data_IF_006993465122
#
_entry.id   IF_006993465122
#
_cell.length_a   1.000
_cell.length_b   1.000
_cell.length_c   1.000
_cell.angle_alpha   90.00
_cell.angle_beta   90.00
_cell.angle_gamma   90.00
#
_symmetry.space_group_name_H-M   'P 1'
#
loop_
_entity.id
_entity.type
_entity.pdbx_description
1 polymer ?
#
# COMPACT_ATOMS: atom_id res chain seq x y z
N UNK A 1 -5.62 13.92 -49.23
CA UNK A 1 -6.65 13.26 -48.50
C UNK A 1 -6.08 12.38 -47.14
N UNK A 2 -5.78 12.97 -45.69
CA UNK A 2 -5.35 12.21 -44.55
C UNK A 2 -6.75 11.59 -44.36
N UNK A 3 -6.96 10.36 -43.87
CA UNK A 3 -8.24 8.96 -43.59
C UNK A 3 -7.61 9.34 -41.79
N UNK A 4 -8.32 10.17 -41.24
CA UNK A 4 -8.32 9.86 -39.57
C UNK A 4 -9.24 8.87 -39.23
N UNK A 5 -8.45 7.82 -39.06
CA UNK A 5 -8.71 6.52 -38.52
C UNK A 5 -9.21 6.64 -37.01
N UNK A 6 -10.49 7.01 -36.77
CA UNK A 6 -10.66 7.05 -35.40
C UNK A 6 -10.70 5.64 -34.69
N UNK A 7 -10.01 4.98 -34.26
CA UNK A 7 -9.47 3.20 -33.79
C UNK A 7 -11.23 3.67 -32.84
N UNK A 8 -11.45 2.75 -32.30
CA UNK A 8 -12.46 2.68 -31.47
C UNK A 8 -11.34 2.13 -29.94
N UNK A 9 -11.97 3.00 -29.12
CA UNK A 9 -11.69 2.30 -27.62
C UNK A 9 -12.15 0.78 -27.35
N UNK A 10 -11.62 -0.07 -26.69
CA UNK A 10 -12.50 -0.84 -26.38
C UNK A 10 -12.01 -1.38 -25.12
N UNK A 11 -12.56 -1.76 -24.21
CA UNK A 11 -12.42 -1.51 -22.79
C UNK A 11 -11.75 -3.18 -22.50
N UNK A 12 -10.74 -2.83 -21.65
CA UNK A 12 -9.87 -4.29 -21.16
C UNK A 12 -10.26 -4.11 -19.59
N UNK A 13 -10.84 -5.50 -19.27
CA UNK A 13 -11.01 -6.00 -17.75
C UNK A 13 -10.01 -6.06 -17.15
N UNK A 14 -10.09 -5.81 -15.91
CA UNK A 14 -9.48 -5.97 -14.82
C UNK A 14 -8.20 -7.75 -15.06
N UNK A 15 -7.18 -7.47 -14.58
CA UNK A 15 -6.43 -8.99 -14.67
C UNK A 15 -7.09 -9.88 -13.52
N UNK A 16 -7.69 -9.04 -12.17
CA UNK A 16 -7.91 -9.68 -11.15
C UNK A 16 -9.04 -8.92 -11.04
N UNK A 17 -9.91 -9.86 -11.12
CA UNK A 17 -11.77 -9.75 -11.14
C UNK A 17 -11.93 -10.13 -9.20
N UNK A 18 -12.18 -8.96 -8.47
CA UNK A 18 -12.42 -9.18 -7.11
C UNK A 18 -13.76 -9.23 -6.51
N UNK A 19 -14.98 -8.83 -7.58
CA UNK A 19 -16.47 -9.14 -7.17
C UNK A 19 -16.56 -10.73 -6.95
N UNK A 20 -15.59 -11.54 -7.35
CA UNK A 20 -15.79 -12.99 -6.78
C UNK A 20 -15.72 -13.23 -5.50
N UNK A 21 -15.22 -12.17 -4.54
CA UNK A 21 -14.94 -12.02 -2.96
C UNK A 21 -15.85 -11.59 -2.31
N UNK A 22 -16.76 -11.69 -1.52
CA UNK A 22 -17.92 -11.37 -1.34
C UNK A 22 -17.20 -10.32 -0.01
N UNK A 23 -16.47 -10.71 0.41
CA UNK A 23 -16.06 -9.51 1.58
C UNK A 23 -14.69 -9.84 1.39
N UNK A 24 -13.61 -9.17 1.54
CA UNK A 24 -11.88 -9.38 1.47
C UNK A 24 -11.52 -8.31 2.73
N UNK A 25 -10.95 -9.11 3.26
CA UNK A 25 -9.98 -8.24 4.40
C UNK A 25 -9.02 -7.70 4.02
N UNK A 26 -8.00 -6.27 4.85
CA UNK A 26 -7.30 -5.97 4.80
C UNK A 26 -6.51 -5.53 5.90
N UNK A 27 -5.53 -5.94 6.04
CA UNK A 27 -4.54 -6.07 7.61
C UNK A 27 -3.47 -4.52 7.04
N UNK A 28 -3.64 -3.65 7.78
CA UNK A 28 -2.67 -2.62 7.66
C UNK A 28 -1.55 -2.74 7.27
N UNK A 29 -0.41 -2.15 6.26
CA UNK A 29 0.67 -3.02 5.90
C UNK A 29 1.68 -2.65 6.97
N UNK A 30 2.64 -3.33 6.78
CA UNK A 30 3.66 -3.44 7.84
C UNK A 30 4.51 -2.05 7.12
N UNK A 31 5.09 -1.20 8.26
CA UNK A 31 6.16 -0.19 8.27
C UNK A 31 7.53 -0.56 8.72
N UNK A 32 8.49 -0.39 7.90
CA UNK A 32 9.95 -0.55 9.38
C UNK A 32 9.96 0.74 10.19
N UNK A 33 9.61 1.92 9.05
CA UNK A 33 9.66 3.31 9.57
C UNK A 33 8.57 3.54 10.52
N UNK A 34 8.80 4.04 11.51
CA UNK A 34 7.69 4.94 12.38
C UNK A 34 7.17 5.53 12.04
N UNK A 35 5.61 6.18 12.08
CA UNK A 35 4.76 7.22 12.30
C UNK A 35 3.30 6.49 10.87
N UNK A 36 3.39 7.91 10.04
CA UNK A 36 1.95 7.72 9.12
C UNK A 36 2.37 7.18 7.96
N UNK A 37 3.12 6.70 7.74
CA UNK A 37 3.83 6.55 5.93
C UNK A 37 2.77 5.15 5.83
N UNK A 38 3.02 4.04 6.51
CA UNK A 38 2.57 2.54 6.36
C UNK A 38 1.06 2.93 6.34
N UNK A 39 -0.03 3.51 7.55
CA UNK A 39 -1.30 3.60 7.40
C UNK A 39 -1.79 4.27 6.11
N UNK A 40 -0.82 5.56 5.60
CA UNK A 40 -1.42 6.27 4.59
C UNK A 40 -1.99 5.59 3.07
N UNK A 41 0.03 4.37 3.18
CA UNK A 41 -0.09 3.92 2.06
C UNK A 41 -1.43 2.62 1.62
N UNK A 42 -1.62 2.01 3.10
CA UNK A 42 -2.93 0.91 3.41
C UNK A 42 -4.16 2.00 2.96
N UNK A 43 -4.49 2.49 3.46
CA UNK A 43 -5.45 3.76 3.03
C UNK A 43 -5.70 3.88 1.61
N UNK A 44 -4.51 4.28 0.94
CA UNK A 44 -4.44 4.88 -0.35
C UNK A 44 -5.16 3.38 -1.43
N UNK A 45 -4.32 2.48 -0.86
CA UNK A 45 -4.24 1.02 -1.27
C UNK A 45 -5.67 0.90 -1.90
N UNK A 46 -6.49 0.51 -0.63
CA UNK A 46 -7.54 0.52 -0.38
C UNK A 46 -8.73 1.53 -1.06
N UNK A 47 -8.65 2.87 -1.24
CA UNK A 47 -9.14 3.85 -2.26
C UNK A 47 -8.83 3.14 -3.70
N UNK A 48 -7.86 3.01 -3.81
CA UNK A 48 -7.63 2.73 -4.89
C UNK A 48 -8.24 1.56 -5.46
N UNK A 49 -8.31 0.55 -4.90
CA UNK A 49 -9.11 -1.12 -5.04
C UNK A 49 -10.63 -0.58 -5.50
N UNK A 50 -11.07 -0.05 -4.19
CA UNK A 50 -12.55 0.28 -4.47
C UNK A 50 -13.02 1.25 -5.48
N UNK A 51 -12.00 1.90 -5.67
CA UNK A 51 -12.39 2.83 -7.30
C UNK A 51 -12.26 1.85 -8.50
N UNK A 52 -11.48 1.05 -8.60
CA UNK A 52 -11.20 0.31 -9.77
C UNK A 52 -11.89 -1.34 -9.84
N UNK A 53 -12.80 -1.50 -8.59
CA UNK A 53 -12.98 -2.44 -8.61
C UNK A 53 -15.00 -2.30 -7.61
N UNK A 54 -15.94 -2.38 -8.48
CA UNK A 54 -16.65 -1.95 -8.04
C UNK A 54 -17.73 -3.21 -7.22
N UNK A 55 -18.60 -2.28 -6.59
CA UNK A 55 -19.40 -3.06 -5.20
C UNK A 55 -18.28 -4.38 -4.59
N UNK A 56 -17.08 -4.28 -4.54
CA UNK A 56 -16.55 -5.21 -3.01
C UNK A 56 -16.76 -4.30 -1.51
N UNK A 57 -16.68 -5.28 -0.93
CA UNK A 57 -16.61 -5.13 0.56
C UNK A 57 -15.28 -5.19 1.52
N UNK A 58 -14.14 -4.25 1.94
CA UNK A 58 -13.25 -4.17 1.94
C UNK A 58 -13.48 -4.15 3.97
N UNK A 59 -13.19 -4.90 4.65
CA UNK A 59 -12.95 -4.39 6.32
C UNK A 59 -11.99 -4.54 6.34
N UNK A 60 -11.41 -3.32 7.08
CA UNK A 60 -10.39 -3.33 7.82
C UNK A 60 -9.46 -3.78 9.20
N UNK A 61 -8.77 -4.38 9.36
CA UNK A 61 -8.81 -5.74 10.37
C UNK A 61 -7.85 -5.20 11.26
N UNK A 62 -7.41 -3.80 10.82
CA UNK A 62 -6.21 -3.11 12.02
C UNK A 62 -4.99 -3.57 11.84
N UNK A 63 -3.74 -3.07 13.01
CA UNK A 63 -2.67 -3.54 13.19
C UNK A 63 -2.32 -5.39 12.61
N UNK A 64 -1.23 -5.85 11.88
CA UNK A 64 -0.48 -6.62 11.85
C UNK A 64 -0.87 -7.47 13.69
N UNK A 65 -0.24 -6.86 14.12
CA UNK A 65 -0.03 -7.13 16.01
C UNK A 65 -1.03 -7.48 16.23
N UNK A 66 -2.30 -6.22 16.30
CA UNK A 66 -3.38 -6.40 16.70
C UNK A 66 -4.37 -7.72 15.94
N UNK A 67 -4.04 -7.90 14.81
CA UNK A 67 -4.60 -9.61 13.65
C UNK A 67 -4.15 -10.37 14.76
N UNK A 68 -2.58 -10.37 15.10
CA UNK A 68 -2.30 -11.60 14.96
C UNK A 68 -2.61 -12.45 16.56
N UNK A 69 -2.69 -11.21 17.44
CA UNK A 69 -2.63 -11.24 18.75
C UNK A 69 -4.58 -11.70 18.96
N UNK A 70 -5.16 -11.49 18.32
CA UNK A 70 -6.76 -11.96 18.24
C UNK A 70 -6.84 -13.14 18.20
N UNK A 71 -6.41 -13.95 17.06
CA UNK A 71 -5.93 -15.06 16.41
C UNK A 71 -4.38 -16.28 17.47
N UNK A 72 -4.39 -15.29 18.30
CA UNK A 72 -3.10 -16.16 18.55
C UNK A 72 -2.34 -16.85 18.66
N UNK A 73 -1.00 -16.22 17.32
CA UNK A 73 -0.05 -16.09 16.64
C UNK A 73 1.02 -15.32 16.54
N UNK A 74 2.06 -15.67 16.67
CA UNK A 74 2.82 -14.80 16.44
C UNK A 74 3.65 -13.90 15.34
N UNK A 75 3.51 -14.51 13.98
CA UNK A 75 3.60 -13.77 12.46
C UNK A 75 2.34 -14.26 11.76
N UNK A 76 2.29 -13.74 10.34
CA UNK A 76 2.05 -13.85 9.27
C UNK A 76 2.09 -15.62 8.67
N UNK A 77 1.68 -16.60 9.05
CA UNK A 77 1.86 -17.53 8.60
C UNK A 77 0.89 -18.10 7.72
N UNK A 78 1.09 -19.24 7.29
CA UNK A 78 -0.24 -20.19 6.07
C UNK A 78 -1.54 -20.16 7.21
N UNK A 79 -1.02 -21.06 8.40
CA UNK A 79 -2.05 -21.31 9.38
C UNK A 79 -2.47 -20.01 10.32
N UNK A 80 -2.21 -19.34 10.54
CA UNK A 80 -2.01 -17.82 10.51
C UNK A 80 -3.80 -17.14 9.83
N UNK A 81 -2.94 -17.04 8.34
CA UNK A 81 -4.28 -16.91 7.83
C UNK A 81 -5.28 -17.27 7.46
N UNK A 82 -5.75 -19.28 7.59
CA UNK A 82 -6.11 -19.43 7.94
C UNK A 82 -7.53 -18.96 9.48
N UNK A 83 -6.79 -19.38 10.61
CA UNK A 83 -7.29 -18.77 11.76
C UNK A 83 -7.73 -16.68 11.62
N UNK A 84 -7.60 -16.37 10.73
CA UNK A 84 -8.01 -15.11 10.26
C UNK A 84 -9.44 -15.53 9.70
N UNK A 85 -9.85 -16.12 8.76
CA UNK A 85 -10.57 -16.32 7.67
C UNK A 85 -11.80 -17.06 8.95
N UNK A 86 -11.11 -17.62 9.76
CA UNK A 86 -12.26 -18.44 10.59
C UNK A 86 -12.76 -17.51 11.21
N UNK A 87 -12.22 -16.76 11.99
CA UNK A 87 -12.72 -15.25 13.39
C UNK A 87 -13.34 -13.80 12.45
N UNK A 88 -12.92 -13.79 10.99
CA UNK A 88 -13.66 -12.79 10.80
C UNK A 88 -14.74 -13.09 9.65
N UNK A 89 -14.66 -14.20 9.48
CA UNK A 89 -15.60 -14.79 8.21
C UNK A 89 -15.26 -14.42 6.96
N UNK A 90 -13.81 -14.54 6.76
CA UNK A 90 -13.17 -13.95 5.56
C UNK A 90 -12.56 -14.68 4.39
N UNK A 91 -13.13 -14.90 3.10
CA UNK A 91 -12.47 -15.97 2.07
C UNK A 91 -11.23 -15.50 1.30
N UNK A 92 -10.73 -14.04 1.63
CA UNK A 92 -9.84 -13.61 1.07
C UNK A 92 -8.98 -12.31 1.95
N UNK A 93 -7.81 -12.23 2.33
CA UNK A 93 -6.95 -11.00 3.10
C UNK A 93 -6.00 -10.23 1.77
N UNK A 94 -5.48 -9.04 2.00
CA UNK A 94 -4.46 -8.40 2.08
C UNK A 94 -4.05 -8.19 3.05
N UNK A 95 -2.32 -8.52 2.57
CA UNK A 95 -1.60 -8.07 3.50
C UNK A 95 -0.11 -7.60 2.86
N UNK A 96 0.50 -6.13 3.55
CA UNK A 96 1.91 -5.96 2.71
C UNK A 96 2.49 -5.84 4.04
N UNK A 97 3.68 -5.02 3.22
CA UNK A 97 4.59 -3.96 3.61
C UNK A 97 5.16 -3.06 2.75
N UNK A 98 5.92 -1.83 3.85
CA UNK A 98 5.92 -0.63 3.47
C UNK A 98 7.71 -0.61 3.77
N UNK A 99 8.53 -1.04 3.03
CA UNK A 99 10.25 -0.82 2.96
C UNK A 99 10.75 0.75 2.96
N UNK A 100 11.30 1.27 3.34
CA UNK A 100 12.03 2.43 3.65
C UNK A 100 13.16 2.35 3.48
N UNK A 101 14.20 2.42 2.27
CA UNK A 101 15.31 1.29 1.96
C UNK A 101 16.52 2.64 2.48
N UNK A 102 16.21 3.74 2.05
CA UNK A 102 17.03 4.96 2.44
C UNK A 102 16.14 6.03 2.18
N UNK A 103 17.03 7.05 2.70
CA UNK A 103 16.05 8.02 3.30
C UNK A 103 17.37 9.52 3.15
N UNK A 104 17.57 9.85 2.39
CA UNK A 104 18.53 11.25 1.74
C UNK A 104 17.65 12.97 2.25
N UNK A 105 18.23 13.29 3.44
CA UNK A 105 17.92 14.75 3.42
C UNK A 105 18.62 15.49 2.48
N UNK A 106 17.72 16.91 2.71
CA UNK A 106 18.30 17.38 1.34
C UNK A 106 19.46 18.58 2.37
N UNK A 107 20.98 18.15 2.23
CA UNK A 107 21.84 19.11 2.81
C UNK A 107 21.83 20.71 2.85
N UNK A 108 21.26 20.79 1.73
CA UNK A 108 20.95 22.46 1.60
C UNK A 108 20.56 23.41 3.23
N UNK A 109 19.89 22.43 3.94
CA UNK A 109 19.11 23.02 5.27
C UNK A 109 19.81 22.30 6.14
N UNK A 110 21.08 21.89 6.26
CA UNK A 110 21.46 20.94 7.39
C UNK A 110 22.22 21.28 8.04
N UNK A 111 22.57 22.84 8.21
CA UNK A 111 22.74 23.99 9.44
C UNK A 111 21.75 24.41 9.85
N UNK A 112 20.96 23.78 10.36
CA UNK A 112 19.64 24.19 11.06
C UNK A 112 19.38 23.06 11.89
N UNK A 113 19.71 21.52 12.13
CA UNK A 113 19.12 20.77 12.60
C UNK A 113 19.64 21.20 14.15
N UNK A 114 18.23 21.60 14.96
CA UNK A 114 18.34 21.43 16.53
C UNK A 114 17.15 20.40 16.39
N UNK A 115 17.23 19.44 17.24
CA UNK A 115 16.32 18.49 17.64
C UNK A 115 15.03 19.13 17.12
N UNK A 116 13.92 18.42 16.03
CA UNK A 116 12.81 18.47 15.99
C UNK A 116 12.34 19.18 15.15
N UNK A 117 13.20 19.75 13.75
CA UNK A 117 12.58 20.35 12.48
C UNK A 117 12.67 19.22 11.80
N UNK A 118 11.47 19.73 11.10
CA UNK A 118 10.77 18.59 9.45
C UNK A 118 11.92 19.22 8.17
N UNK A 119 12.45 18.61 7.49
CA UNK A 119 13.31 18.98 6.10
C UNK A 119 12.55 17.83 5.37
N UNK A 120 13.05 18.34 3.96
CA UNK A 120 12.57 17.39 2.68
C UNK A 120 13.59 16.65 2.47
N UNK A 121 13.57 15.02 2.30
CA UNK A 121 14.13 14.41 1.80
C UNK A 121 14.04 13.72 0.32
N UNK A 122 14.86 12.81 -0.16
CA UNK A 122 14.47 11.97 -0.81
C UNK A 122 14.48 10.75 -0.60
N UNK A 123 13.50 9.73 -0.69
CA UNK A 123 13.13 8.49 0.11
C UNK A 123 13.09 7.64 -1.21
N UNK A 124 13.85 6.35 -1.02
CA UNK A 124 13.80 4.79 -1.71
C UNK A 124 12.92 3.98 -1.00
N UNK A 125 11.55 3.74 -1.40
CA UNK A 125 10.72 3.08 -0.82
C UNK A 125 10.22 1.73 -1.86
N UNK A 126 9.83 0.73 -1.18
CA UNK A 126 9.28 -0.56 -1.61
C UNK A 126 7.79 -0.97 -1.00
N UNK A 127 6.47 -1.03 -1.65
CA UNK A 127 5.52 -1.43 -1.35
C UNK A 127 5.69 -2.97 -2.08
N UNK A 128 5.41 -3.85 -1.03
CA UNK A 128 5.19 -5.45 -1.46
C UNK A 128 3.69 -5.72 -0.73
N UNK A 129 2.81 -6.20 -1.69
CA UNK A 129 1.83 -6.78 -1.19
C UNK A 129 1.20 -7.93 -1.86
N UNK A 130 0.24 -8.64 -0.67
CA UNK A 130 0.08 -10.24 -1.62
C UNK A 130 -1.43 -10.38 -0.66
N UNK A 131 -2.15 -11.11 -1.80
CA UNK A 131 -3.73 -11.25 -1.71
C UNK A 131 -3.76 -13.19 -1.21
N UNK A 132 -4.14 -13.47 0.13
CA UNK A 132 -4.17 -14.76 0.49
C UNK A 132 -5.40 -15.24 0.04
N UNK A 133 -5.47 -16.48 0.36
CA UNK A 133 -7.00 -17.11 0.31
C UNK A 133 -7.04 -17.67 1.73
N UNK A 134 -7.63 -17.13 2.70
CA UNK A 134 -7.91 -17.84 3.84
C UNK A 134 -8.17 -19.23 3.91
N UNK A 135 -9.06 -19.92 3.25
CA UNK A 135 -9.25 -21.54 3.21
C UNK A 135 -8.34 -22.35 3.47
N UNK A 136 -7.19 -22.23 2.32
CA UNK A 136 -6.20 -22.65 1.98
C UNK A 136 -4.77 -21.93 2.53
N UNK A 137 -4.74 -21.10 3.12
CA UNK A 137 -3.54 -19.94 2.74
C UNK A 137 -2.18 -19.61 1.90
N UNK A 138 -3.28 -20.12 0.93
CA UNK A 138 -2.57 -20.02 -0.69
C UNK A 138 -2.69 -18.16 -0.79
N UNK A 139 -1.04 -18.14 -1.19
CA UNK A 139 -1.30 -16.71 -2.21
C UNK A 139 -1.83 -16.74 -3.69
N UNK A 140 -2.81 -16.00 -3.48
CA UNK A 140 -3.28 -15.53 -5.38
C UNK A 140 -3.28 -14.75 -5.86
N UNK A 141 -2.70 -13.64 -5.20
CA UNK A 141 -1.59 -13.00 -5.60
C UNK A 141 -0.73 -11.83 -5.16
N UNK A 142 0.91 -11.49 -5.63
CA UNK A 142 1.49 -10.92 -5.14
C UNK A 142 2.43 -9.98 -5.94
N UNK A 143 2.48 -8.60 -5.29
CA UNK A 143 2.93 -7.65 -6.59
C UNK A 143 4.17 -6.96 -5.13
N UNK A 144 5.02 -6.31 -6.12
CA UNK A 144 6.16 -5.22 -5.61
C UNK A 144 6.34 -3.91 -6.65
N UNK A 145 6.17 -3.17 -6.01
CA UNK A 145 6.59 -1.55 -6.60
C UNK A 145 7.67 -0.99 -5.75
N UNK A 146 8.20 0.00 -6.59
CA UNK A 146 9.67 0.62 -6.05
C UNK A 146 9.45 2.41 -6.38
N UNK A 147 9.98 3.10 -6.24
CA UNK A 147 10.03 4.70 -6.07
C UNK A 147 10.76 5.36 -4.94
N UNK A 148 11.99 6.07 -5.65
CA UNK A 148 12.56 7.34 -5.14
C UNK A 148 12.17 8.49 -5.65
N UNK A 149 11.50 9.34 -4.46
CA UNK A 149 10.79 10.32 -4.82
C UNK A 149 11.18 11.74 -3.60
N UNK A 150 11.18 12.50 -3.59
CA UNK A 150 11.09 13.59 -2.82
C UNK A 150 9.72 13.80 -2.01
N UNK A 151 10.28 13.73 -0.87
CA UNK A 151 9.05 13.85 0.40
C UNK A 151 8.93 15.28 1.12
N UNK A 152 7.95 15.53 1.50
CA UNK A 152 7.88 17.14 1.98
C UNK A 152 8.15 17.42 3.49
N UNK A 153 8.25 16.09 4.43
CA UNK A 153 8.16 15.92 5.35
C UNK A 153 8.97 14.87 6.25
N UNK A 154 9.90 14.57 6.88
CA UNK A 154 10.75 13.66 7.25
C UNK A 154 11.56 14.46 8.79
N UNK A 155 10.76 13.79 9.88
CA UNK A 155 11.56 14.38 11.25
C UNK A 155 12.60 13.23 11.62
N UNK A 156 13.60 13.61 12.36
CA UNK A 156 14.61 12.82 12.44
C UNK A 156 14.64 12.60 14.35
N UNK A 157 14.82 11.58 14.96
CA UNK A 157 14.83 11.33 16.14
C UNK A 157 15.93 11.28 16.76
N UNK A 158 16.70 11.54 17.89
CA UNK A 158 17.73 11.46 18.52
C UNK A 158 18.50 10.14 18.90
N UNK A 159 17.82 9.10 18.23
CA UNK A 159 18.51 7.62 17.91
C UNK A 159 19.07 7.31 16.67
N UNK A 160 18.85 8.54 15.79
CA UNK A 160 19.33 8.84 14.36
C UNK A 160 18.49 7.92 13.04
N UNK A 161 17.06 7.63 13.73
CA UNK A 161 15.97 7.29 13.00
C UNK A 161 15.23 8.40 12.05
N UNK A 162 14.71 7.86 11.10
CA UNK A 162 13.59 8.90 10.20
C UNK A 162 12.26 8.44 10.46
N UNK A 163 11.57 9.56 11.20
CA UNK A 163 9.78 9.58 11.57
C UNK A 163 8.94 10.16 10.55
N UNK A 164 7.93 9.53 10.17
CA UNK A 164 7.05 10.17 9.13
C UNK A 164 5.76 10.27 9.55
N UNK A 165 5.90 11.40 10.36
CA UNK A 165 4.81 11.93 11.41
C UNK A 165 3.86 13.05 10.96
N UNK A 166 3.50 13.87 9.38
CA UNK A 166 3.38 14.15 9.02
C UNK A 166 2.08 14.71 9.41
N UNK A 167 1.73 16.02 9.64
CA UNK A 167 0.16 16.66 10.37
C UNK A 167 -0.82 16.39 8.93
N UNK A 168 -0.37 16.67 7.30
CA UNK A 168 -0.86 16.21 6.33
C UNK A 168 -0.12 14.91 5.32
N UNK A 169 -0.60 14.16 5.77
CA UNK A 169 0.52 13.02 4.76
C UNK A 169 -0.44 13.01 3.10
N UNK A 170 -1.45 13.37 2.70
CA UNK A 170 -1.10 13.66 1.53
C UNK A 170 -0.23 14.62 0.82
N UNK A 171 0.08 15.49 1.17
CA UNK A 171 0.84 16.44 1.02
C UNK A 171 2.60 16.29 1.27
N UNK A 172 2.76 15.79 2.21
CA UNK A 172 4.12 15.31 2.74
C UNK A 172 4.40 14.30 1.80
N UNK A 173 3.38 12.76 1.60
CA UNK A 173 3.80 11.85 1.19
C UNK A 173 3.06 11.12 -0.26
N UNK A 174 2.37 12.00 -0.75
CA UNK A 174 1.23 12.09 -1.84
C UNK A 174 1.88 11.48 -3.21
N UNK A 175 2.94 12.43 -3.30
CA UNK A 175 3.26 11.95 -4.86
C UNK A 175 4.25 10.60 -4.60
N UNK A 176 4.91 9.84 -3.53
CA UNK A 176 6.08 8.80 -3.31
C UNK A 176 4.57 7.26 -3.27
N UNK A 177 3.96 7.97 -2.30
CA UNK A 177 2.55 6.51 -2.04
C UNK A 177 1.27 6.71 -3.01
N UNK A 178 0.87 7.53 -3.61
CA UNK A 178 0.20 7.59 -5.08
C UNK A 178 0.43 6.47 -6.03
N UNK A 179 2.66 6.86 -6.15
CA UNK A 179 3.09 6.57 -7.49
C UNK A 179 3.05 4.09 -7.01
N UNK A 180 3.57 4.58 -5.57
CA UNK A 180 3.34 2.89 -5.44
C UNK A 180 2.65 2.65 -5.03
N UNK A 181 1.49 3.32 -4.92
CA UNK A 181 -0.05 2.47 -4.85
C UNK A 181 -0.61 2.21 -6.37
N UNK A 182 -0.69 3.44 -7.25
CA UNK A 182 -1.04 3.11 -8.89
C UNK A 182 0.00 2.03 -9.34
N UNK A 183 1.13 1.41 -8.89
CA UNK A 183 2.02 0.91 -9.73
C UNK A 183 1.27 -0.88 -9.11
N UNK A 184 1.14 -0.74 -7.95
CA UNK A 184 1.10 -1.95 -6.82
C UNK A 184 -0.53 -1.90 -7.18
N UNK A 185 -1.73 -1.53 -7.62
CA UNK A 185 -2.66 -2.09 -8.07
C UNK A 185 -3.04 -2.13 -9.75
N UNK A 186 -2.23 -1.98 -10.24
CA UNK A 186 -2.57 -1.88 -11.89
C UNK A 186 -3.29 -3.67 -12.18
N UNK A 187 -3.11 -4.39 -11.89
CA UNK A 187 -3.75 -5.71 -12.09
C UNK A 187 -5.11 -5.71 -11.77
N UNK A 188 -5.86 -4.74 -10.39
CA UNK A 188 -6.91 -4.52 -10.28
C UNK A 188 -7.80 -3.77 -11.59
N UNK A 189 -7.02 -2.75 -12.28
CA UNK A 189 -7.72 -1.95 -12.96
C UNK A 189 -8.59 -2.25 -14.37
N UNK A 190 -9.60 -1.44 -14.88
CA UNK A 190 -10.08 -1.27 -15.85
C UNK A 190 -9.02 -0.21 -16.89
N UNK A 191 -9.02 -1.54 -18.16
CA UNK A 191 -7.67 -0.29 -18.75
C UNK A 191 -8.68 0.03 -20.41
N UNK A 192 -8.09 0.71 -21.11
CA UNK A 192 -8.83 0.93 -22.35
C UNK A 192 -8.08 0.94 -23.90
N UNK A 193 -8.05 -0.15 -24.56
CA UNK A 193 -6.99 -0.20 -25.59
C UNK A 193 -7.66 0.32 -26.62
N UNK A 194 -6.76 0.82 -27.63
CA UNK A 194 -7.45 1.63 -29.54
C UNK A 194 -6.92 0.16 -30.22
N UNK A 195 -8.20 -0.16 -30.59
CA UNK A 195 -7.95 -1.12 -31.93
C UNK A 195 -8.19 -0.08 -33.30
#
# INVERSE_FOLDING_TARGET
>A
MAVISCGRKVMVPPKIDLTQHEVIGIIEFKGEAEGKLAPFTTRKFTEAIRRDQEMIRIVDLGTEDEVLRDIGYDRLSRDAFQAIGEEYDLATVFAGELLVSDVRPDISLSLIFTAGMSVSAEVDATLEVQMVETESGASLWNTSSSATREIGYVSMWEGGGFVFDAEDPEKAYGDLVNYLVEDASRDFRVTWRRE
#
